data_IF_803225705274
#
_entry.id   IF_803225705274
#
_cell.length_a   1.000
_cell.length_b   1.000
_cell.length_c   1.000
_cell.angle_alpha   90.00
_cell.angle_beta   90.00
_cell.angle_gamma   90.00
#
_symmetry.space_group_name_H-M   'P 1'
#
loop_
_entity.id
_entity.type
_entity.pdbx_description
1 polymer ?
#
# COMPACT_ATOMS: atom_id res chain seq x y z
N UNK A 1 -3.45 -1.37 -21.74
CA UNK A 1 -3.14 -3.26 -20.91
C UNK A 1 -1.83 -3.31 -21.36
N UNK A 2 -1.17 -3.29 -19.90
CA UNK A 2 -0.02 -4.15 -20.25
C UNK A 2 -0.20 -5.84 -20.05
N UNK A 3 0.77 -6.33 -20.85
CA UNK A 3 0.82 -7.93 -21.52
C UNK A 3 1.36 -8.90 -20.41
N UNK A 4 0.51 -9.94 -19.91
CA UNK A 4 1.06 -10.76 -18.70
C UNK A 4 2.15 -11.78 -19.26
N UNK A 5 3.47 -11.40 -19.58
CA UNK A 5 4.21 -12.13 -19.56
C UNK A 5 5.45 -13.48 -18.43
N UNK A 6 5.18 -12.56 -17.05
CA UNK A 6 5.88 -13.10 -16.05
C UNK A 6 4.51 -13.61 -14.93
N UNK A 7 3.75 -13.63 -15.25
CA UNK A 7 2.68 -14.30 -14.84
C UNK A 7 2.83 -15.53 -13.42
N UNK A 8 3.56 -16.28 -14.71
CA UNK A 8 4.27 -17.72 -14.35
C UNK A 8 5.08 -17.86 -13.34
N UNK A 9 6.40 -16.56 -13.31
CA UNK A 9 7.37 -16.30 -12.33
C UNK A 9 7.14 -16.15 -10.96
N UNK A 10 5.51 -15.35 -10.86
CA UNK A 10 5.50 -15.12 -9.95
C UNK A 10 4.94 -15.87 -8.77
N UNK A 11 4.35 -17.13 -9.92
CA UNK A 11 3.82 -18.47 -8.96
C UNK A 11 4.81 -19.52 -8.46
N UNK A 12 5.73 -19.14 -7.72
CA UNK A 12 6.74 -19.48 -7.50
C UNK A 12 6.56 -20.90 -6.66
N UNK A 13 6.87 -22.25 -6.94
CA UNK A 13 6.20 -23.35 -6.43
C UNK A 13 8.07 -23.57 -5.66
N UNK A 14 7.78 -23.59 -3.99
CA UNK A 14 9.06 -23.53 -3.86
C UNK A 14 9.89 -25.03 -3.45
N UNK A 15 11.18 -24.93 -3.60
CA UNK A 15 11.43 -26.43 -3.35
C UNK A 15 12.56 -25.77 -2.00
N UNK A 16 11.11 -26.19 -0.73
CA UNK A 16 11.24 -26.02 0.75
C UNK A 16 12.76 -25.13 1.17
N UNK A 17 13.88 -24.24 0.29
CA UNK A 17 14.90 -23.65 0.97
C UNK A 17 14.56 -21.69 1.42
N UNK A 18 14.98 -21.95 2.60
CA UNK A 18 14.37 -20.74 3.23
C UNK A 18 15.98 -20.88 3.79
N UNK A 19 16.64 -19.61 3.73
CA UNK A 19 17.81 -19.29 4.08
C UNK A 19 18.42 -18.18 4.04
N UNK A 20 19.02 -17.27 5.12
CA UNK A 20 19.59 -16.31 4.56
C UNK A 20 21.22 -16.12 4.53
N UNK A 21 21.43 -15.58 3.88
CA UNK A 21 23.46 -15.61 4.21
C UNK A 21 23.70 -14.45 5.86
N UNK A 22 24.31 -15.61 6.26
CA UNK A 22 25.00 -14.79 7.16
C UNK A 22 25.18 -13.68 7.26
N UNK A 23 25.73 -12.66 6.25
CA UNK A 23 26.76 -11.43 5.75
C UNK A 23 25.39 -10.48 6.22
N UNK A 24 24.74 -10.30 6.21
CA UNK A 24 22.85 -9.60 6.66
C UNK A 24 22.53 -8.89 8.18
N UNK A 25 23.88 -9.54 8.98
CA UNK A 25 23.75 -8.88 10.44
C UNK A 25 22.96 -9.65 11.70
N UNK A 26 23.63 -10.92 11.56
CA UNK A 26 22.93 -12.06 12.28
C UNK A 26 21.55 -12.43 12.46
N UNK A 27 20.80 -12.32 11.35
CA UNK A 27 19.28 -12.82 10.81
C UNK A 27 19.22 -14.07 10.44
N UNK A 28 18.46 -14.81 11.15
CA UNK A 28 17.81 -16.10 11.08
C UNK A 28 16.44 -16.51 10.60
N UNK A 29 16.39 -16.57 9.41
CA UNK A 29 14.66 -17.12 8.58
C UNK A 29 14.85 -18.36 8.57
N UNK A 30 12.95 -18.65 8.86
CA UNK A 30 12.66 -20.08 8.97
C UNK A 30 11.18 -19.71 8.51
N UNK A 31 10.27 -21.07 8.31
CA UNK A 31 9.24 -20.84 8.33
C UNK A 31 8.30 -21.66 8.95
N UNK A 32 7.58 -20.91 10.10
CA UNK A 32 6.36 -22.01 10.61
C UNK A 32 5.25 -21.17 10.63
N UNK A 33 4.62 -22.11 9.89
CA UNK A 33 3.25 -22.23 9.04
C UNK A 33 2.20 -21.70 10.09
N UNK A 34 2.38 -22.45 11.41
CA UNK A 34 0.98 -22.26 12.46
C UNK A 34 1.31 -20.70 13.08
N UNK A 35 2.88 -20.48 12.88
CA UNK A 35 2.60 -18.91 13.77
C UNK A 35 2.29 -17.68 12.72
N UNK A 36 2.75 -18.28 11.35
CA UNK A 36 2.76 -16.95 9.97
C UNK A 36 0.68 -16.96 10.20
N UNK A 37 0.15 -18.45 10.39
CA UNK A 37 -0.91 -18.21 9.99
C UNK A 37 -1.89 -17.50 11.67
N UNK A 38 -1.35 -17.71 12.38
CA UNK A 38 -1.59 -17.20 13.62
C UNK A 38 -1.77 -15.54 14.16
N UNK A 39 -0.61 -15.51 13.33
CA UNK A 39 -0.48 -13.63 13.47
C UNK A 39 -0.61 -12.95 11.93
N UNK A 40 -1.62 -13.54 10.69
CA UNK A 40 -2.09 -13.15 9.94
C UNK A 40 -2.84 -12.23 10.14
N UNK A 41 -2.43 -10.94 9.64
CA UNK A 41 -3.71 -9.88 9.65
C UNK A 41 -4.95 -10.49 8.75
N UNK A 42 -5.95 -10.46 9.61
CA UNK A 42 -7.16 -10.63 8.77
C UNK A 42 -7.57 -9.09 8.25
N UNK A 43 -7.99 -9.98 6.35
CA UNK A 43 -7.97 -9.02 5.68
C UNK A 43 -9.07 -8.81 4.48
N UNK A 44 -9.62 -8.00 3.93
CA UNK A 44 -10.15 -8.42 3.11
C UNK A 44 -10.18 -6.94 2.06
N UNK A 45 -11.02 -7.66 0.54
CA UNK A 45 -10.97 -6.61 -0.67
C UNK A 45 -9.35 -7.36 -1.28
N UNK A 46 -9.10 -8.81 -0.79
CA UNK A 46 -7.55 -9.15 -1.47
C UNK A 46 -8.12 -9.82 -2.81
N UNK A 47 -9.13 -10.68 -3.04
CA UNK A 47 -9.91 -11.89 -3.38
C UNK A 47 -10.59 -11.06 -5.08
N UNK A 48 -11.45 -10.66 -4.19
CA UNK A 48 -12.58 -9.73 -5.33
C UNK A 48 -12.69 -8.38 -5.72
N UNK A 49 -12.08 -7.62 -4.76
CA UNK A 49 -11.51 -6.16 -4.32
C UNK A 49 -12.10 -5.41 -5.75
N UNK A 50 -10.58 -5.93 -6.84
CA UNK A 50 -10.70 -5.41 -7.88
C UNK A 50 -12.04 -5.52 -9.01
N UNK A 51 -12.58 -6.70 -9.26
CA UNK A 51 -13.42 -6.92 -9.52
C UNK A 51 -14.86 -5.99 -9.05
N UNK A 52 -15.13 -6.00 -8.26
CA UNK A 52 -16.12 -5.34 -7.45
C UNK A 52 -15.74 -3.64 -7.59
N UNK A 53 -14.26 -3.21 -7.77
CA UNK A 53 -14.23 -1.99 -7.68
C UNK A 53 -14.60 -1.74 -9.80
N UNK A 54 -14.13 -2.61 -10.37
CA UNK A 54 -14.89 -2.30 -11.92
C UNK A 54 -16.26 -2.34 -12.13
N UNK A 55 -16.44 -3.51 -11.40
CA UNK A 55 -18.07 -3.15 -11.78
C UNK A 55 -18.93 -2.13 -10.99
N UNK A 56 -17.98 -1.26 -10.32
CA UNK A 56 -18.89 -0.34 -9.59
C UNK A 56 -18.74 1.47 -10.13
N UNK A 57 -17.38 1.35 -11.03
CA UNK A 57 -17.14 2.21 -11.70
C UNK A 57 -16.75 1.82 -13.15
N UNK A 58 -17.36 0.89 -13.95
CA UNK A 58 -17.49 0.81 -15.33
C UNK A 58 -18.55 2.22 -15.91
N UNK A 59 -17.85 2.90 -16.56
CA UNK A 59 -17.90 3.54 -17.25
C UNK A 59 -18.72 5.15 -16.52
N UNK A 60 -17.39 4.77 -15.38
CA UNK A 60 -16.51 6.44 -14.78
C UNK A 60 -15.57 6.75 -14.57
N UNK A 61 -14.41 5.43 -14.95
CA UNK A 61 -13.19 5.56 -15.07
C UNK A 61 -12.80 4.85 -16.45
N UNK A 62 -11.72 5.21 -17.08
CA UNK A 62 -11.34 4.30 -18.42
C UNK A 62 -11.23 3.18 -18.34
N UNK A 63 -11.79 2.97 -19.76
CA UNK A 63 -12.08 1.45 -20.05
C UNK A 63 -10.58 0.57 -20.00
N UNK A 64 -9.34 0.85 -20.30
CA UNK A 64 -8.66 0.45 -20.12
C UNK A 64 -8.14 -0.05 -18.40
N UNK A 65 -8.86 1.28 -17.59
CA UNK A 65 -8.32 0.38 -16.34
C UNK A 65 -9.88 -0.17 -16.25
N UNK A 66 -10.38 -0.09 -16.16
CA UNK A 66 -11.59 -1.66 -16.15
C UNK A 66 -11.17 -2.62 -16.43
N UNK A 67 -10.24 -3.15 -17.65
CA UNK A 67 -9.85 -4.05 -18.66
C UNK A 67 -8.87 -4.54 -17.52
N UNK A 68 -8.26 -3.75 -16.78
CA UNK A 68 -7.04 -4.18 -15.72
C UNK A 68 -7.09 -4.40 -14.70
N UNK A 69 -8.45 -4.14 -14.08
CA UNK A 69 -9.27 -4.26 -12.74
C UNK A 69 -9.56 -5.79 -12.87
N UNK A 70 -10.95 -6.18 -14.09
CA UNK A 70 -11.57 -7.19 -14.41
C UNK A 70 -9.96 -8.31 -14.40
N UNK A 71 -9.06 -7.97 -15.19
CA UNK A 71 -7.66 -8.93 -15.53
C UNK A 71 -6.96 -9.18 -14.38
N UNK A 72 -7.14 -8.13 -12.79
CA UNK A 72 -6.08 -8.60 -11.73
C UNK A 72 -6.35 -10.23 -11.06
N UNK A 73 -5.56 -10.91 -10.66
CA UNK A 73 -5.83 -12.00 -9.81
C UNK A 73 -4.94 -12.01 -8.46
N UNK A 74 -5.26 -12.38 -7.55
CA UNK A 74 -4.39 -12.66 -5.94
C UNK A 74 -4.02 -13.87 -5.98
N UNK A 75 -2.64 -13.89 -6.42
CA UNK A 75 -2.07 -15.38 -6.16
C UNK A 75 -1.86 -15.89 -4.97
N UNK A 76 -1.87 -15.03 -3.92
CA UNK A 76 -1.81 -15.50 -2.57
C UNK A 76 -0.89 -15.19 -1.58
N UNK A 77 -0.57 -15.39 -0.43
CA UNK A 77 0.34 -14.61 0.71
C UNK A 77 1.38 -15.95 1.13
N UNK A 78 2.75 -15.48 0.94
CA UNK A 78 3.73 -15.71 1.16
C UNK A 78 4.45 -15.49 2.52
N UNK A 79 4.90 -15.87 2.93
CA UNK A 79 5.91 -15.31 4.34
C UNK A 79 7.05 -16.39 5.32
N UNK A 80 7.50 -15.74 5.97
CA UNK A 80 8.58 -16.46 6.73
C UNK A 80 8.73 -15.69 7.81
N UNK A 81 9.58 -16.33 9.26
CA UNK A 81 9.79 -15.74 10.32
C UNK A 81 11.28 -15.72 10.56
N UNK A 82 11.38 -14.42 10.85
CA UNK A 82 12.58 -13.60 10.55
C UNK A 82 12.81 -13.40 12.60
N UNK A 83 13.89 -13.71 12.94
CA UNK A 83 15.04 -13.83 14.38
C UNK A 83 16.02 -13.03 14.10
N UNK A 84 16.47 -12.07 15.22
CA UNK A 84 17.99 -12.07 15.56
C UNK A 84 19.01 -12.99 15.97
N UNK A 85 20.02 -13.31 15.52
CA UNK A 85 20.84 -14.39 16.38
C UNK A 85 21.07 -13.25 17.74
N UNK A 86 21.06 -12.47 17.82
CA UNK A 86 21.39 -11.78 19.61
C UNK A 86 20.15 -11.36 20.62
N UNK A 87 19.17 -11.53 19.66
CA UNK A 87 18.08 -11.14 20.17
C UNK A 87 16.95 -12.49 20.06
N UNK A 88 16.85 -13.43 19.92
CA UNK A 88 15.62 -14.39 19.86
C UNK A 88 13.95 -14.15 20.38
N UNK A 89 14.33 -13.21 21.16
CA UNK A 89 12.39 -13.11 21.80
C UNK A 89 12.30 -11.85 20.41
N UNK A 90 12.59 -11.06 19.61
CA UNK A 90 12.24 -10.31 19.30
C UNK A 90 12.10 -11.13 17.32
N UNK A 91 10.93 -11.10 16.97
CA UNK A 91 10.79 -11.49 15.87
C UNK A 91 9.75 -11.14 15.02
N UNK A 92 9.90 -11.36 13.69
CA UNK A 92 9.73 -10.35 12.44
C UNK A 92 8.65 -11.55 11.71
N UNK A 93 7.88 -11.34 11.77
CA UNK A 93 6.59 -12.00 10.50
C UNK A 93 6.26 -11.52 9.74
N UNK A 94 7.37 -11.54 8.37
CA UNK A 94 6.95 -10.80 6.69
C UNK A 94 6.17 -11.56 6.22
N UNK A 95 5.12 -10.40 5.40
CA UNK A 95 4.42 -11.27 4.93
C UNK A 95 4.16 -11.01 3.37
N UNK A 96 3.94 -10.91 2.19
CA UNK A 96 4.35 -10.66 1.10
C UNK A 96 2.71 -11.59 0.35
N UNK A 97 1.86 -10.08 -0.40
CA UNK A 97 0.59 -10.38 -0.22
C UNK A 97 0.72 -10.30 -1.86
N UNK A 98 0.53 -11.08 -3.04
CA UNK A 98 0.57 -11.19 -4.35
C UNK A 98 -0.15 -11.00 -5.21
N UNK A 99 -0.25 -10.27 -5.96
CA UNK A 99 -0.73 -9.95 -7.26
C UNK A 99 -0.56 -10.33 -8.80
N UNK A 100 -0.93 -10.72 -9.76
CA UNK A 100 -0.46 -11.46 -10.76
C UNK A 100 -0.01 -9.99 -11.75
N UNK A 101 -0.86 -8.40 -11.43
CA UNK A 101 -1.11 -7.44 -11.87
C UNK A 101 -1.66 -6.30 -11.21
N UNK A 102 -1.44 -5.14 -10.89
CA UNK A 102 -2.00 -4.03 -10.39
C UNK A 102 -2.59 -2.89 -11.68
N UNK A 103 -3.67 -2.39 -11.46
CA UNK A 103 -4.40 -1.82 -12.37
C UNK A 103 -4.12 -0.05 -12.42
N UNK A 104 -3.56 0.12 -10.89
CA UNK A 104 -3.19 2.01 -10.90
C UNK A 104 -2.08 2.05 -9.82
N UNK A 105 -0.53 2.28 -10.52
CA UNK A 105 -0.60 2.06 -11.98
C UNK A 105 -0.27 1.04 -13.30
N UNK A 106 -1.11 1.03 -14.04
CA UNK A 106 -1.16 -0.64 -15.06
C UNK A 106 0.51 -0.93 -14.81
N UNK A 107 0.57 -2.18 -14.27
CA UNK A 107 1.79 -2.79 -14.76
C UNK A 107 1.65 -4.51 -14.37
N UNK A 108 2.00 -5.25 -14.76
CA UNK A 108 2.51 -6.57 -14.50
C UNK A 108 3.27 -7.14 -13.30
N UNK A 109 2.40 -7.62 -12.90
CA UNK A 109 3.22 -8.41 -11.33
C UNK A 109 2.82 -6.87 -10.09
N UNK A 110 1.98 -7.24 -8.75
CA UNK A 110 2.43 -6.82 -8.16
C UNK A 110 2.26 -7.27 -6.80
N UNK A 111 2.78 -6.55 -5.63
CA UNK A 111 3.00 -7.54 -4.39
C UNK A 111 3.00 -5.93 -3.30
N UNK A 112 2.41 -6.28 -2.08
CA UNK A 112 2.26 -5.48 -0.87
C UNK A 112 2.82 -6.39 0.35
N UNK A 113 3.85 -5.72 1.17
CA UNK A 113 4.74 -6.11 1.71
C UNK A 113 3.96 -5.92 3.79
N UNK A 114 3.72 -6.58 4.30
CA UNK A 114 3.53 -6.47 5.19
C UNK A 114 4.43 -7.17 6.87
N UNK A 115 4.76 -6.49 7.61
CA UNK A 115 5.81 -6.95 8.79
C UNK A 115 4.82 -7.07 10.12
N UNK A 116 4.80 -7.91 10.85
CA UNK A 116 4.10 -7.90 12.39
C UNK A 116 5.55 -8.31 13.31
N UNK A 117 6.03 -7.00 13.69
CA UNK A 117 7.03 -7.83 14.76
C UNK A 117 6.75 -7.77 16.22
N UNK A 118 6.85 -8.85 16.79
CA UNK A 118 6.26 -9.57 18.35
C UNK A 118 7.71 -9.49 19.22
N UNK A 119 7.06 -8.98 20.40
CA UNK A 119 7.34 -8.33 21.15
C UNK A 119 6.99 -9.01 22.39
N UNK A 120 7.43 -10.24 22.87
CA UNK A 120 6.75 -10.68 24.00
C UNK A 120 5.12 -11.13 23.89
N UNK A 121 4.35 -10.01 24.56
CA UNK A 121 3.10 -10.43 24.70
C UNK A 121 2.55 -9.28 23.87
N UNK A 122 3.26 -8.27 23.17
CA UNK A 122 3.00 -7.18 22.46
C UNK A 122 3.33 -7.63 21.00
N UNK A 123 2.53 -6.74 20.02
CA UNK A 123 2.84 -6.93 18.82
C UNK A 123 1.94 -5.30 18.29
N UNK A 124 3.19 -5.29 17.05
CA UNK A 124 3.03 -4.73 15.89
C UNK A 124 2.83 -4.48 14.53
N UNK A 125 2.30 -3.44 13.93
CA UNK A 125 2.43 -3.91 12.00
C UNK A 125 3.09 -2.83 11.44
N UNK A 126 3.91 -3.51 10.56
CA UNK A 126 4.33 -2.05 9.93
C UNK A 126 3.80 -2.72 8.18
N UNK A 127 2.69 -1.87 7.40
CA UNK A 127 2.29 -2.20 6.18
C UNK A 127 2.76 -0.83 5.32
N UNK A 128 2.59 -1.48 4.06
CA UNK A 128 3.29 -0.67 2.69
C UNK A 128 1.55 0.50 2.77
N UNK A 129 1.85 1.88 2.47
CA UNK A 129 1.21 2.39 2.00
C UNK A 129 1.88 3.06 0.45
N UNK A 130 1.05 2.48 -0.16
CA UNK A 130 0.94 3.27 -2.07
C UNK A 130 2.60 3.04 -2.18
N UNK A 131 3.73 2.20 -1.75
CA UNK A 131 4.65 1.73 -2.10
C UNK A 131 5.88 2.84 -2.09
N UNK A 132 5.51 4.67 -1.55
CA UNK A 132 6.09 4.98 -1.33
C UNK A 132 6.15 5.50 0.20
N UNK A 133 5.42 4.72 1.40
CA UNK A 133 5.17 5.38 2.62
C UNK A 133 5.30 4.32 3.34
N UNK A 134 5.61 4.00 4.91
CA UNK A 134 5.57 2.94 5.71
C UNK A 134 4.48 3.68 6.45
N UNK A 135 3.67 2.64 6.72
CA UNK A 135 2.55 2.89 8.20
C UNK A 135 2.79 2.17 9.71
N UNK A 136 2.79 3.15 10.85
CA UNK A 136 3.30 1.75 11.92
C UNK A 136 1.74 1.87 12.26
N UNK A 137 1.30 1.03 12.95
CA UNK A 137 -0.06 0.25 13.96
C UNK A 137 0.52 -0.72 14.95
N UNK A 138 0.21 0.35 16.25
CA UNK A 138 0.35 0.12 17.62
C UNK A 138 -0.74 -0.82 18.09
N UNK A 139 -0.46 -1.89 18.81
CA UNK A 139 -1.48 -2.48 19.76
C UNK A 139 -2.46 -3.23 18.59
N UNK A 140 -1.29 -3.67 17.69
CA UNK A 140 -2.48 -5.82 17.54
C UNK A 140 -2.28 -6.23 18.17
N UNK A 141 -3.42 -6.62 19.26
CA UNK A 141 -3.53 -7.61 20.02
C UNK A 141 -4.38 -8.63 19.02
N UNK A 142 -3.06 -9.12 18.50
CA UNK A 142 -3.53 -10.04 16.73
C UNK A 142 -4.57 -11.27 17.20
N UNK A 143 -4.65 -11.34 18.75
CA UNK A 143 -5.47 -12.14 19.15
C UNK A 143 -7.44 -11.44 19.43
N UNK A 144 -7.46 -10.48 19.56
CA UNK A 144 -8.70 -9.88 20.20
C UNK A 144 -9.59 -9.44 18.69
N UNK A 145 -10.49 -9.79 18.57
CA UNK A 145 -11.46 -9.62 17.09
C UNK A 145 -11.60 -8.23 17.16
N UNK A 146 -11.51 -7.65 16.38
CA UNK A 146 -12.26 -6.39 15.39
C UNK A 146 -11.07 -5.74 14.48
N UNK A 147 -9.78 -5.83 14.47
CA UNK A 147 -8.88 -4.95 13.65
C UNK A 147 -8.45 -6.03 12.28
N UNK A 148 -8.53 -5.19 11.52
CA UNK A 148 -7.74 -5.74 10.31
C UNK A 148 -7.20 -4.24 9.48
N UNK A 149 -6.86 -5.36 7.88
CA UNK A 149 -6.42 -4.81 6.80
C UNK A 149 -7.47 -4.64 5.55
N UNK A 150 -8.03 -3.40 5.11
CA UNK A 150 -8.81 -3.51 3.89
C UNK A 150 -8.15 -3.12 2.45
N UNK A 151 -8.24 -3.99 1.61
CA UNK A 151 -7.10 -3.31 0.28
C UNK A 151 -7.68 -2.42 0.02
N UNK A 152 -6.77 -1.53 -1.15
CA UNK A 152 -7.43 -0.74 -1.66
C UNK A 152 -7.34 -0.92 -2.73
N UNK A 153 -8.39 -1.75 -3.68
CA UNK A 153 -8.59 -2.75 -5.34
C UNK A 153 -7.90 -1.26 -6.27
N UNK A 154 -7.41 -1.81 -7.20
CA UNK A 154 -6.56 -1.46 -7.97
C UNK A 154 -5.05 -0.71 -7.97
N UNK A 155 -4.95 -0.40 -6.53
CA UNK A 155 -3.57 -0.07 -6.12
C UNK A 155 -3.29 -1.04 -5.14
N UNK A 156 -3.91 -2.29 -4.73
CA UNK A 156 -3.38 -3.32 -4.04
C UNK A 156 -2.58 -2.85 -2.58
N UNK A 157 -2.75 -1.30 -2.33
CA UNK A 157 -2.59 -1.08 -0.88
C UNK A 157 -3.36 -1.49 -0.07
N UNK A 158 -2.63 -1.27 1.63
CA UNK A 158 -3.58 -1.08 2.41
C UNK A 158 -4.14 -0.29 3.28
N UNK A 159 -5.46 -0.38 3.87
CA UNK A 159 -6.07 0.85 4.91
C UNK A 159 -6.20 -0.19 6.43
N UNK A 160 -5.97 0.84 7.70
CA UNK A 160 -6.81 0.03 8.97
C UNK A 160 -7.82 -0.21 8.93
N UNK A 161 -8.66 -1.25 9.48
CA UNK A 161 -10.00 -1.21 10.17
C UNK A 161 -10.05 -1.41 11.57
N UNK A 162 -10.88 -1.17 12.07
CA UNK A 162 -11.33 -1.41 13.47
C UNK A 162 -12.19 -2.56 13.74
N UNK A 163 -13.56 -2.41 12.79
CA UNK A 163 -14.34 -3.34 12.97
C UNK A 163 -14.00 -4.33 11.38
N UNK A 164 -13.31 -4.86 11.25
CA UNK A 164 -13.53 -6.21 10.29
C UNK A 164 -14.83 -6.34 9.93
N UNK A 165 -15.45 -6.68 8.96
CA UNK A 165 -16.23 -7.55 8.93
C UNK A 165 -16.61 -8.74 7.95
N UNK A 166 -16.96 -9.07 7.00
CA UNK A 166 -16.60 -10.11 6.47
C UNK A 166 -15.40 -9.69 5.75
N UNK A 167 -14.10 -10.84 6.06
CA UNK A 167 -12.95 -11.10 5.81
C UNK A 167 -12.95 -11.78 4.74
N UNK A 168 -11.35 -11.91 3.86
CA UNK A 168 -11.31 -13.17 2.83
C UNK A 168 -10.30 -14.13 3.56
N UNK A 169 -11.00 -15.27 3.34
CA UNK A 169 -10.32 -17.01 3.92
C UNK A 169 -9.31 -16.86 3.27
N UNK A 170 -8.09 -16.93 3.51
CA UNK A 170 -6.91 -16.98 3.26
C UNK A 170 -6.36 -18.58 3.70
N UNK A 171 -6.55 -19.70 2.86
CA UNK A 171 -6.03 -21.07 3.25
C UNK A 171 -4.91 -21.26 3.98
N UNK A 172 -3.79 -21.18 3.54
CA UNK A 172 -2.56 -20.92 3.80
C UNK A 172 -1.47 -20.06 3.32
N UNK A 173 -0.60 -19.80 4.00
CA UNK A 173 0.61 -19.34 4.07
C UNK A 173 1.33 -19.44 3.11
N UNK A 174 2.19 -19.21 2.08
CA UNK A 174 2.99 -20.11 1.28
C UNK A 174 4.53 -19.47 1.83
N UNK A 175 5.39 -20.60 2.04
CA UNK A 175 6.69 -20.31 2.40
C UNK A 175 7.29 -18.85 1.64
N UNK A 176 8.13 -17.98 2.20
CA UNK A 176 8.68 -16.69 1.78
C UNK A 176 10.02 -16.88 1.39
N UNK A 177 10.80 -17.43 0.16
CA UNK A 177 12.21 -18.06 0.41
C UNK A 177 12.62 -16.98 -0.60
N UNK A 178 14.20 -16.93 -0.70
CA UNK A 178 15.26 -16.05 -0.87
C UNK A 178 15.31 -15.79 -2.36
N UNK A 179 14.88 -16.84 -3.19
CA UNK A 179 14.19 -17.19 -5.02
C UNK A 179 13.02 -16.40 -4.86
N UNK A 180 11.98 -16.32 -3.89
CA UNK A 180 10.92 -15.61 -5.00
C UNK A 180 11.32 -14.03 -4.56
N UNK A 181 12.30 -13.75 -3.74
CA UNK A 181 12.67 -12.31 -3.41
C UNK A 181 14.31 -11.85 -5.10
N UNK A 182 14.23 -12.79 -4.99
CA UNK A 182 15.37 -12.75 -6.71
C UNK A 182 14.54 -12.78 -7.70
N UNK A 183 13.25 -13.57 -7.74
CA UNK A 183 12.49 -13.93 -8.85
C UNK A 183 11.80 -12.67 -9.23
N UNK A 184 10.95 -12.12 -7.90
CA UNK A 184 10.55 -10.42 -8.08
C UNK A 184 11.39 -9.35 -8.56
N UNK A 185 12.47 -9.45 -7.89
CA UNK A 185 13.17 -8.24 -8.41
C UNK A 185 13.91 -8.54 -9.95
N UNK A 186 13.77 -9.83 -10.71
CA UNK A 186 13.77 -9.95 -12.11
C UNK A 186 12.86 -9.75 -12.99
N UNK A 187 11.63 -9.00 -12.40
CA UNK A 187 10.36 -8.36 -13.33
C UNK A 187 11.29 -7.66 -13.94
N UNK A 188 11.16 -7.39 -15.47
CA UNK A 188 11.67 -6.43 -15.90
C UNK A 188 10.84 -5.00 -16.31
N UNK A 189 9.79 -4.91 -15.76
CA UNK A 189 8.80 -3.88 -15.38
C UNK A 189 9.68 -2.99 -14.39
N UNK A 190 9.75 -1.61 -14.35
CA UNK A 190 10.25 -0.40 -13.22
C UNK A 190 9.47 -0.27 -12.44
N UNK A 191 7.92 -0.29 -12.93
CA UNK A 191 6.23 -0.36 -11.92
C UNK A 191 6.66 -1.16 -11.13
N UNK A 192 7.06 -2.53 -11.78
CA UNK A 192 6.93 -3.51 -10.22
C UNK A 192 7.61 -3.86 -10.07
N UNK A 193 8.84 -3.18 -10.42
CA UNK A 193 10.28 -3.10 -9.36
C UNK A 193 10.61 -2.22 -8.30
N UNK A 194 9.26 -1.90 -6.83
CA UNK A 194 9.61 -0.87 -6.13
C UNK A 194 10.22 -1.32 -5.25
N UNK A 195 11.36 -0.70 -4.55
CA UNK A 195 12.43 -1.10 -3.88
C UNK A 195 12.34 -1.04 -2.63
N UNK A 196 12.07 -2.00 -2.17
CA UNK A 196 11.50 -2.02 -0.40
C UNK A 196 12.91 -3.45 0.12
N UNK A 197 13.84 -3.11 -1.21
CA UNK A 197 14.67 -4.85 -1.36
C UNK A 197 15.75 -4.75 -0.11
N UNK A 198 15.86 -3.72 0.81
CA UNK A 198 17.04 -3.70 2.09
C UNK A 198 16.33 -3.64 3.45
N UNK A 199 14.88 -3.66 3.61
CA UNK A 199 14.06 -4.17 4.25
C UNK A 199 13.22 -5.39 4.28
N UNK A 200 13.02 -6.12 2.94
CA UNK A 200 12.86 -7.33 2.65
C UNK A 200 13.89 -8.11 2.90
N UNK A 201 15.16 -7.90 2.99
CA UNK A 201 16.01 -8.62 3.75
C UNK A 201 16.34 -8.28 5.35
N UNK A 202 16.15 -7.50 5.72
CA UNK A 202 16.82 -7.09 6.85
C UNK A 202 15.12 -6.30 7.48
N UNK A 203 14.12 -6.93 8.24
CA UNK A 203 13.21 -6.27 8.66
C UNK A 203 13.57 -5.55 9.53
N UNK A 204 14.19 -5.39 10.42
CA UNK A 204 13.97 -4.55 11.58
C UNK A 204 15.17 -3.11 11.13
N UNK A 205 15.47 -2.85 9.82
CA UNK A 205 15.65 -1.34 9.60
C UNK A 205 14.63 -0.37 9.72
N UNK A 206 12.73 -1.34 9.55
CA UNK A 206 11.67 -0.31 9.82
C UNK A 206 11.37 0.02 11.39
N UNK A 207 12.42 -0.50 12.30
CA UNK A 207 11.26 -0.12 13.36
C UNK A 207 10.80 1.72 13.64
N UNK A 208 10.95 2.31 12.79
CA UNK A 208 10.24 3.98 12.73
C UNK A 208 9.59 3.63 11.58
N UNK A 209 8.33 4.25 11.97
CA UNK A 209 7.30 4.36 10.82
C UNK A 209 7.83 5.96 9.77
N UNK A 210 7.97 5.17 8.38
CA UNK A 210 8.66 6.31 7.34
C UNK A 210 8.81 5.55 6.24
N UNK A 211 9.26 5.88 5.23
CA UNK A 211 9.89 5.31 3.06
C UNK A 211 10.50 4.25 3.61
N UNK A 212 9.90 3.03 2.81
CA UNK A 212 10.35 2.18 2.46
C UNK A 212 11.71 1.90 1.76
N UNK A 213 12.34 3.03 1.49
CA UNK A 213 13.70 3.31 0.71
C UNK A 213 14.52 3.74 1.01
N UNK A 214 15.55 2.94 1.40
CA UNK A 214 16.86 3.66 2.16
C UNK A 214 17.52 4.93 1.64
N UNK A 215 17.06 5.29 0.87
CA UNK A 215 17.06 6.76 0.34
C UNK A 215 16.26 7.28 -0.62
N UNK A 216 14.79 7.72 -0.04
CA UNK A 216 13.85 7.77 -0.64
C UNK A 216 13.81 9.33 -1.74
N UNK A 217 13.44 8.98 -3.06
CA UNK A 217 13.61 10.28 -3.88
C UNK A 217 12.85 11.36 -3.46
N UNK A 218 12.85 12.60 -3.98
CA UNK A 218 12.00 13.59 -3.74
C UNK A 218 10.69 13.03 -4.27
N UNK A 219 10.28 12.70 -5.09
CA UNK A 219 8.82 12.25 -5.42
C UNK A 219 8.08 11.52 -4.62
N UNK A 220 9.09 10.22 -4.44
CA UNK A 220 8.19 9.57 -3.27
C UNK A 220 8.13 10.50 -1.47
N UNK A 221 8.96 11.52 -1.36
CA UNK A 221 8.93 11.85 -0.36
C UNK A 221 7.50 13.34 -0.56
N UNK A 222 7.62 13.73 -1.65
CA UNK A 222 6.05 14.33 -2.12
C UNK A 222 4.72 13.75 -2.03
N UNK A 223 5.14 12.66 -2.69
CA UNK A 223 3.85 11.70 -2.46
C UNK A 223 3.09 11.41 -1.16
N UNK A 224 4.40 10.65 -0.24
CA UNK A 224 3.60 10.80 0.92
C UNK A 224 3.40 12.32 1.49
N UNK A 225 3.89 13.11 2.10
CA UNK A 225 3.39 14.35 2.23
C UNK A 225 2.38 14.96 1.86
N UNK A 226 1.89 14.64 0.55
CA UNK A 226 0.53 14.83 0.18
C UNK A 226 -0.76 13.58 0.51
N UNK A 227 -0.10 13.00 0.65
CA UNK A 227 -1.25 11.76 0.79
C UNK A 227 -1.32 12.28 3.00
N UNK A 228 -0.30 12.45 3.43
CA UNK A 228 -0.65 12.64 5.09
C UNK A 228 -0.89 13.94 5.25
N UNK A 229 -1.32 15.32 4.15
CA UNK A 229 -1.85 16.12 4.16
C UNK A 229 -3.56 16.38 4.02
N UNK A 230 -3.90 15.32 2.83
CA UNK A 230 -5.17 14.50 2.52
C UNK A 230 -5.77 14.10 3.99
N UNK A 231 -4.77 13.49 4.50
CA UNK A 231 -5.53 12.13 5.72
C UNK A 231 -5.49 13.37 7.08
N UNK A 232 -4.52 14.18 7.31
CA UNK A 232 -4.81 15.34 8.05
C UNK A 232 -6.11 16.35 8.09
N UNK A 233 -6.29 16.51 6.70
CA UNK A 233 -7.32 17.24 6.46
C UNK A 233 -8.75 16.24 6.85
N UNK A 234 -8.96 14.95 6.24
CA UNK A 234 -9.79 14.18 6.64
C UNK A 234 -10.06 14.02 8.25
N UNK A 235 -9.13 14.08 8.98
CA UNK A 235 -9.23 13.93 10.43
C UNK A 235 -9.92 15.46 10.86
N UNK A 236 -10.04 15.97 10.23
CA UNK A 236 -10.40 17.81 10.71
C UNK A 236 -11.60 18.23 10.25
N UNK A 237 -11.86 17.67 9.33
CA UNK A 237 -13.34 18.14 8.44
C UNK A 237 -14.69 17.48 8.33
N UNK A 238 -15.79 17.20 9.28
CA UNK A 238 -16.71 16.52 9.32
C UNK A 238 -17.22 16.42 7.38
N UNK A 239 -16.94 16.78 6.94
CA UNK A 239 -17.43 16.51 5.36
C UNK A 239 -16.19 16.50 4.46
N UNK A 240 -15.89 14.54 4.49
CA UNK A 240 -14.92 14.57 3.67
C UNK A 240 -14.92 15.18 2.09
N UNK A 241 -15.88 15.34 1.43
CA UNK A 241 -15.54 16.32 0.31
C UNK A 241 -14.70 17.54 0.88
N UNK A 242 -15.04 18.39 1.80
CA UNK A 242 -14.57 19.51 1.73
C UNK A 242 -13.14 19.12 2.64
N UNK A 243 -12.61 18.29 3.56
CA UNK A 243 -11.56 17.17 3.52
C UNK A 243 -10.32 17.14 2.42
N UNK A 244 -10.92 16.23 1.78
CA UNK A 244 -9.89 16.39 0.55
C UNK A 244 -9.47 17.80 -0.42
N UNK A 245 -10.42 18.71 -0.38
CA UNK A 245 -9.82 20.04 -1.09
C UNK A 245 -9.45 20.45 -0.14
N UNK A 246 -9.15 20.90 0.88
CA UNK A 246 -8.18 21.64 1.86
C UNK A 246 -7.04 20.57 1.70
N UNK A 247 -7.00 19.86 2.31
CA UNK A 247 -6.08 18.44 2.10
C UNK A 247 -4.86 18.65 0.64
N UNK A 248 -5.69 18.91 0.04
CA UNK A 248 -4.53 18.93 -1.27
C UNK A 248 -4.24 20.44 -1.22
N UNK A 249 -5.29 21.65 -1.01
CA UNK A 249 -4.66 22.46 -0.94
C UNK A 249 -3.23 22.79 0.13
N UNK A 250 -3.23 21.85 1.28
CA UNK A 250 -2.29 22.20 2.35
C UNK A 250 -1.11 20.95 1.92
N UNK A 251 -1.27 20.30 1.02
CA UNK A 251 0.04 19.55 0.17
C UNK A 251 0.62 20.29 -1.12
N UNK A 252 -0.25 20.88 -1.79
CA UNK A 252 0.38 22.11 -2.69
C UNK A 252 1.08 22.78 -2.22
N UNK A 253 0.58 23.35 -0.72
CA UNK A 253 1.39 24.62 -0.11
C UNK A 253 2.49 23.53 0.44
N UNK A 254 2.76 22.91 1.65
CA UNK A 254 3.42 22.38 2.26
C UNK A 254 4.44 21.62 1.76
N UNK A 255 4.12 20.48 0.34
CA UNK A 255 4.64 19.18 0.20
C UNK A 255 5.51 19.96 -1.10
N UNK A 256 4.96 20.98 -2.26
CA UNK A 256 5.55 20.86 -3.47
C UNK A 256 6.16 22.03 -3.09
N UNK A 257 5.39 23.98 -2.30
CA UNK A 257 6.20 24.68 -1.87
C UNK A 257 5.64 25.64 -3.48
N UNK A 258 5.83 26.91 -3.25
CA UNK A 258 5.48 28.00 -4.46
C UNK A 258 7.01 28.03 -5.41
N UNK A 259 7.98 27.33 -4.77
CA UNK A 259 9.63 27.85 -5.17
C UNK A 259 9.92 26.25 -5.36
N UNK A 260 9.52 25.13 -5.34
CA UNK A 260 10.02 24.22 -5.73
C UNK A 260 9.02 22.96 -6.73
N UNK A 261 8.51 23.90 -7.64
CA UNK A 261 7.59 23.30 -8.81
C UNK A 261 7.62 21.76 -9.61
N UNK A 262 9.28 21.89 -9.42
CA UNK A 262 9.88 20.43 -9.76
C UNK A 262 9.30 19.18 -8.91
N UNK A 263 8.85 19.32 -7.73
CA UNK A 263 7.51 18.45 -7.22
C UNK A 263 6.35 18.14 -7.88
N UNK A 264 5.58 19.52 -8.38
CA UNK A 264 4.65 19.13 -8.86
C UNK A 264 3.85 17.72 -9.91
N UNK A 265 5.36 17.40 -10.16
CA UNK A 265 4.94 15.71 -11.21
C UNK A 265 4.05 14.77 -10.39
N UNK A 266 5.16 15.02 -9.04
CA UNK A 266 5.02 14.01 -7.88
C UNK A 266 3.19 14.10 -7.71
N UNK A 267 2.86 14.87 -7.00
CA UNK A 267 1.50 15.25 -6.68
C UNK A 267 0.23 15.56 -7.47
N UNK A 268 0.89 16.16 -9.34
CA UNK A 268 -0.50 15.43 -9.97
C UNK A 268 -0.24 13.81 -9.92
N UNK A 269 0.59 13.28 -10.34
CA UNK A 269 0.52 11.76 -10.49
C UNK A 269 -0.08 11.52 -9.74
N UNK A 270 -0.68 11.46 -7.98
CA UNK A 270 -0.75 10.71 -7.07
C UNK A 270 -2.29 11.43 -7.19
N UNK A 271 -2.58 12.29 -7.56
CA UNK A 271 -3.92 12.78 -7.51
C UNK A 271 -4.76 12.04 -9.07
N UNK A 272 -3.99 11.90 -10.05
CA UNK A 272 -3.94 11.22 -11.49
C UNK A 272 -4.53 9.59 -10.63
N UNK A 273 -3.75 9.06 -10.08
CA UNK A 273 -3.95 7.56 -9.56
C UNK A 273 -5.32 7.64 -9.07
N UNK A 274 -5.75 8.94 -7.99
CA UNK A 274 -7.43 8.76 -7.03
C UNK A 274 -8.39 8.62 -8.37
N UNK A 275 -7.58 9.57 -9.01
CA UNK A 275 -8.59 9.83 -9.90
C UNK A 275 -9.07 8.30 -11.14
N UNK A 276 -7.69 7.23 -11.22
CA UNK A 276 -8.25 6.90 -12.11
C UNK A 276 -8.93 5.12 -11.32
N UNK A 277 -8.17 5.59 -9.83
CA UNK A 277 -9.42 4.29 -8.86
C UNK A 277 -10.84 4.95 -8.86
N UNK A 278 -11.34 5.92 -9.57
CA UNK A 278 -12.37 6.65 -9.26
C UNK A 278 -12.35 7.13 -7.75
N UNK A 279 -11.38 7.61 -6.76
CA UNK A 279 -11.77 7.93 -5.54
C UNK A 279 -11.87 9.43 -5.55
N UNK A 280 -11.44 10.59 -6.52
CA UNK A 280 -11.58 11.82 -6.91
C UNK A 280 -11.87 11.84 -8.00
N UNK A 281 -12.88 12.96 -8.52
CA UNK A 281 -13.10 13.92 -9.72
C UNK A 281 -12.12 15.12 -9.96
N UNK A 282 -11.14 15.30 -11.11
CA UNK A 282 -10.24 16.25 -11.36
C UNK A 282 -11.48 17.10 -13.11
N UNK A 283 -10.97 18.25 -12.62
CA UNK A 283 -11.88 19.04 -13.64
C UNK A 283 -10.16 19.15 -14.76
N UNK A 284 -9.27 18.31 -14.94
CA UNK A 284 -8.25 18.91 -15.97
C UNK A 284 -8.15 17.37 -16.02
N UNK A 285 -8.01 16.51 -17.91
CA UNK A 285 -7.74 15.87 -18.87
C UNK A 285 -6.24 15.72 -18.18
N UNK A 286 -5.60 14.42 -18.41
CA UNK A 286 -4.15 14.64 -17.82
C UNK A 286 -3.29 14.87 -18.72
N UNK A 287 -3.72 15.12 -20.18
CA UNK A 287 -2.81 15.39 -21.54
C UNK A 287 -2.86 17.30 -21.53
N UNK A 288 -3.23 18.15 -20.76
CA UNK A 288 -2.78 19.33 -20.66
C UNK A 288 -1.81 20.12 -19.94
N UNK A 289 -1.17 20.38 -20.42
CA UNK A 289 0.09 21.25 -20.22
C UNK A 289 -0.10 22.30 -18.45
N UNK A 290 0.20 21.81 -17.50
CA UNK A 290 -0.37 22.42 -15.87
C UNK A 290 0.73 23.51 -16.16
N UNK A 291 0.20 25.14 -16.04
CA UNK A 291 1.36 25.76 -16.06
C UNK A 291 0.83 26.63 -14.21
N UNK A 292 1.51 27.35 -14.04
CA UNK A 292 1.48 28.08 -12.24
C UNK A 292 -0.11 29.03 -12.61
N UNK A 293 -1.12 29.30 -13.78
CA UNK A 293 -2.11 30.01 -13.90
C UNK A 293 -3.11 29.59 -13.76
N UNK A 294 -3.57 28.73 -14.65
CA UNK A 294 -3.13 27.13 -14.42
C UNK A 294 -3.39 26.78 -13.01
N UNK A 295 -2.93 26.19 -12.14
CA UNK A 295 -2.59 25.98 -10.89
C UNK A 295 -3.29 26.96 -9.99
N UNK A 296 -3.20 28.30 -10.00
CA UNK A 296 -3.83 29.51 -9.08
C UNK A 296 -5.31 29.51 -9.07
N UNK A 297 -5.31 29.25 -10.66
CA UNK A 297 -6.73 29.10 -10.81
C UNK A 297 -7.74 27.94 -10.29
N UNK A 298 -7.12 26.81 -10.36
CA UNK A 298 -7.20 25.37 -10.18
C UNK A 298 -7.45 25.36 -8.64
N UNK A 299 -6.92 26.11 -7.48
CA UNK A 299 -6.85 26.17 -6.44
C UNK A 299 -8.04 27.33 -5.84
N UNK A 300 -8.30 28.29 -6.37
CA UNK A 300 -9.39 29.22 -6.41
C UNK A 300 -10.47 28.72 -6.71
N UNK A 301 -10.73 27.92 -7.79
CA UNK A 301 -12.44 27.33 -8.17
C UNK A 301 -12.59 26.13 -8.12
N UNK A 302 -11.51 25.43 -7.23
CA UNK A 302 -12.34 24.13 -6.54
C UNK A 302 -12.07 23.09 -7.63
N UNK A 303 -10.57 22.48 -8.42
CA UNK A 303 -10.79 21.63 -9.07
C UNK A 303 -10.63 20.03 -8.97
N UNK A 304 -10.72 19.83 -8.07
CA UNK A 304 -10.99 18.63 -7.50
C UNK A 304 -12.39 18.39 -6.42
N UNK A 305 -13.20 16.83 -6.83
CA UNK A 305 -14.04 16.34 -5.82
C UNK A 305 -14.11 15.12 -5.94
N UNK A 306 -14.83 14.93 -4.40
CA UNK A 306 -14.71 13.67 -3.89
C UNK A 306 -15.99 13.10 -4.55
N UNK A 307 -15.14 11.35 -4.97
CA UNK A 307 -16.58 10.70 -5.54
C UNK A 307 -17.59 9.74 -4.21
N UNK A 308 -18.80 9.63 -4.99
CA UNK A 308 -18.90 8.27 -3.95
C UNK A 308 -18.43 7.06 -3.63
N UNK A 309 -17.48 6.72 -4.39
CA UNK A 309 -16.61 5.51 -4.01
C UNK A 309 -15.50 5.96 -3.20
N UNK A 310 -15.05 7.38 -3.52
CA UNK A 310 -14.18 7.77 -2.94
C UNK A 310 -14.64 7.80 -1.72
N UNK A 311 -15.32 8.12 -1.31
CA UNK A 311 -16.07 8.75 0.18
C UNK A 311 -16.08 7.26 0.96
N UNK A 312 -16.38 6.08 0.48
CA UNK A 312 -16.14 4.39 0.82
C UNK A 312 -14.57 4.61 0.87
N UNK A 313 -13.81 4.31 -0.16
CA UNK A 313 -12.37 4.04 0.36
C UNK A 313 -11.86 4.96 1.22
N UNK A 314 -12.34 6.25 1.42
CA UNK A 314 -11.48 6.97 2.22
C UNK A 314 -11.99 6.98 4.05
N UNK A 315 -13.43 6.69 4.03
CA UNK A 315 -13.72 6.01 5.88
C UNK A 315 -12.53 5.23 6.14
N UNK A 316 -11.91 4.50 5.54
CA UNK A 316 -10.81 3.50 6.28
C UNK A 316 -9.91 4.16 6.67
N UNK A 317 -9.55 5.95 6.26
CA UNK A 317 -8.09 6.41 6.63
C UNK A 317 -8.30 7.10 8.04
N UNK A 318 -10.47 7.01 8.23
CA UNK A 318 -10.41 7.75 9.51
C UNK A 318 -11.21 6.87 10.79
N UNK A 319 -10.80 5.71 10.25
CA UNK A 319 -10.72 4.68 11.72
C UNK A 319 -10.01 5.06 13.07
N UNK A 320 -8.94 5.44 12.84
CA UNK A 320 -7.96 5.45 13.38
C UNK A 320 -8.33 6.81 14.56
N UNK A 321 -9.32 7.23 15.09
CA UNK A 321 -9.61 7.94 16.00
C UNK A 321 -10.92 7.80 16.59
N UNK A 322 -11.16 6.33 17.41
CA UNK A 322 -11.68 6.42 18.56
C UNK A 322 -10.70 5.77 19.84
N UNK A 323 -9.84 5.78 20.20
CA UNK A 323 -8.87 5.90 21.67
C UNK A 323 -10.20 6.96 22.82
N UNK A 324 -10.65 5.97 23.24
CA UNK A 324 -11.22 6.54 24.22
C UNK A 324 -10.23 7.51 25.36
N UNK A 325 -11.26 8.73 25.63
CA UNK A 325 -10.58 9.86 26.56
C UNK A 325 -11.32 9.03 27.56
N UNK A 326 -10.54 8.04 28.35
CA UNK A 326 -11.57 7.53 29.54
C UNK A 326 -10.77 7.36 30.63
#
# INVERSE_FOLDING_TARGET
MVEKEFGDKIRVHPRFRLSYREHERGLVGSYDHELLMKYLPPTSGLIDGDKALSRSLRGVIPDSTIEALDSTEFVGVYGRVIHQTDDPEVMCLQYLFVWDYQAVPAHECDYEPVFVYVLGNDAYMIYDFVHYCSRRLDSVNLRNEGFGLRVVPGWHSFLPVDELGKHDEIDSVKPLSDQHLRTWWSIPDEAARLKIEGFLRDPFLLEAPGHFLDEPDENAQTICCTFLEIENALKEFDDPRKAVIEGSKRALAKCVGILALYRLGAYLQLLGEMRDLGMLRMAIESDVGIDLSTIGTMLRDGFISLTKTGGEILKGLLSNTDVDDG
#
